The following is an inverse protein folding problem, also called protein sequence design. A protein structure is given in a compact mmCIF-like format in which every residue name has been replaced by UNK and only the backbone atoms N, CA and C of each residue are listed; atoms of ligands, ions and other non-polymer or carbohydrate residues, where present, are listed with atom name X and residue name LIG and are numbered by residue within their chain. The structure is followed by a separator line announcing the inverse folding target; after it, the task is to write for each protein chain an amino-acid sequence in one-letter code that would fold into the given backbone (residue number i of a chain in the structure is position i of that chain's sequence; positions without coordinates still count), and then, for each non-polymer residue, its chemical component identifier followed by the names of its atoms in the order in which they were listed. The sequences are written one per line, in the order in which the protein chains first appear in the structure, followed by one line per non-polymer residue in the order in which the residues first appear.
data_IF_728329640934
#
_entry.id   IF_728329640934
#
_cell.length_a   1.000
_cell.length_b   1.000
_cell.length_c   1.000
_cell.angle_alpha   90.00
_cell.angle_beta   90.00
_cell.angle_gamma   90.00
#
_symmetry.space_group_name_H-M   'P 1'
#
loop_
_entity.id
_entity.type
_entity.pdbx_description
1 polymer ?
#
# COMPACT_ATOMS: atom_id res chain seq x y z
N UNK A 1 20.25 -7.99 -8.33
CA UNK A 1 19.60 -7.02 -7.37
C UNK A 1 18.66 -6.41 -7.90
N UNK A 2 17.60 -6.42 -6.82
CA UNK A 2 15.97 -5.94 -7.40
C UNK A 2 15.80 -4.63 -7.16
N UNK A 3 16.12 -3.76 -6.18
CA UNK A 3 16.32 -2.40 -6.27
C UNK A 3 17.22 -1.89 -6.85
N UNK A 4 18.42 -2.16 -6.90
CA UNK A 4 19.02 -1.62 -8.49
C UNK A 4 18.47 -1.69 -9.33
N UNK A 5 17.60 -2.69 -9.71
CA UNK A 5 17.03 -2.79 -11.22
C UNK A 5 15.64 -1.58 -11.06
N UNK A 6 15.53 -0.87 -10.05
CA UNK A 6 13.93 -0.38 -9.63
C UNK A 6 15.13 0.64 -9.66
N UNK A 7 15.97 0.93 -8.89
CA UNK A 7 16.96 2.44 -9.18
C UNK A 7 17.43 3.09 -10.07
N UNK A 8 17.63 1.76 -11.45
CA UNK A 8 18.13 2.20 -12.73
C UNK A 8 16.95 2.95 -13.98
N UNK A 9 15.60 2.21 -12.71
CA UNK A 9 14.54 2.36 -13.89
C UNK A 9 13.70 4.24 -13.75
N UNK A 10 14.57 4.07 -12.64
CA UNK A 10 14.49 6.01 -12.32
C UNK A 10 15.42 7.00 -12.23
N UNK A 11 16.73 6.19 -12.70
CA UNK A 11 18.31 7.04 -12.84
C UNK A 11 18.21 7.66 -13.79
N UNK A 12 16.99 8.49 -14.68
CA UNK A 12 17.08 9.00 -15.88
C UNK A 12 16.77 10.75 -15.45
N UNK A 13 16.59 11.89 -15.99
CA UNK A 13 16.33 13.33 -16.08
C UNK A 13 15.32 13.13 -15.13
N UNK A 14 14.76 14.07 -14.09
CA UNK A 14 13.53 14.25 -13.64
C UNK A 14 12.57 15.48 -14.07
N UNK A 15 11.50 15.39 -14.03
CA UNK A 15 10.62 16.36 -14.37
C UNK A 15 9.72 17.52 -12.95
N UNK A 16 10.57 18.84 -12.74
CA UNK A 16 10.13 19.07 -11.76
C UNK A 16 8.78 19.63 -12.15
N UNK A 17 7.46 19.44 -11.21
CA UNK A 17 6.17 19.69 -11.32
C UNK A 17 6.33 21.25 -10.78
N UNK A 18 5.18 21.86 -11.31
CA UNK A 18 4.95 23.26 -11.20
C UNK A 18 4.73 23.46 -9.53
N UNK A 19 4.64 24.32 -9.32
CA UNK A 19 4.42 24.58 -7.88
C UNK A 19 2.74 24.40 -7.25
N UNK A 20 2.12 24.59 -8.00
CA UNK A 20 0.36 24.36 -7.96
C UNK A 20 0.04 22.73 -8.05
N UNK A 21 1.24 21.99 -8.20
CA UNK A 21 0.73 20.26 -8.56
C UNK A 21 0.87 19.76 -7.25
N UNK A 22 0.61 18.32 -7.13
CA UNK A 22 0.95 17.73 -5.64
C UNK A 22 2.09 16.84 -5.82
N UNK A 23 2.91 16.72 -4.69
CA UNK A 23 4.24 16.11 -5.36
C UNK A 23 4.43 15.03 -5.91
N UNK A 24 2.84 14.11 -6.07
CA UNK A 24 2.91 12.72 -6.96
C UNK A 24 1.96 13.00 -8.19
N UNK A 25 2.54 13.23 -9.37
CA UNK A 25 2.08 13.84 -10.63
C UNK A 25 2.16 12.47 -11.47
N UNK A 26 3.11 11.82 -11.86
CA UNK A 26 3.21 10.27 -11.89
C UNK A 26 4.63 9.19 -11.25
N UNK A 27 4.45 8.19 -11.76
CA UNK A 27 5.69 7.09 -11.47
C UNK A 27 5.79 5.72 -11.00
N UNK A 28 5.93 5.31 -10.04
CA UNK A 28 5.48 3.86 -9.45
C UNK A 28 4.77 3.67 -8.24
N UNK A 29 3.94 3.15 -8.41
CA UNK A 29 3.02 3.21 -6.92
C UNK A 29 3.26 1.14 -6.93
N UNK A 30 3.89 0.84 -5.96
CA UNK A 30 3.80 -0.58 -5.59
C UNK A 30 4.19 -1.08 -3.97
N UNK A 31 5.00 -2.30 -4.12
CA UNK A 31 4.86 -2.78 -2.88
C UNK A 31 6.31 -3.41 -2.91
N UNK A 32 7.28 -3.25 -1.34
CA UNK A 32 8.56 -3.90 -1.30
C UNK A 32 8.14 -5.39 -0.31
N UNK A 33 8.66 -6.43 -0.16
CA UNK A 33 7.99 -7.35 0.69
C UNK A 33 9.30 -7.32 1.70
N UNK A 34 8.43 -7.87 2.86
CA UNK A 34 10.03 -7.99 4.04
C UNK A 34 11.05 -8.85 3.32
N UNK A 35 10.69 -10.18 3.08
CA UNK A 35 11.63 -10.97 2.10
C UNK A 35 12.44 -10.36 1.31
N UNK A 36 12.67 -9.28 0.66
CA UNK A 36 13.30 -8.50 -0.25
C UNK A 36 14.51 -8.55 1.08
N UNK A 37 14.86 -8.12 2.24
CA UNK A 37 15.88 -8.24 3.07
C UNK A 37 16.49 -9.14 2.71
N UNK A 38 16.31 -10.41 2.04
CA UNK A 38 17.15 -11.76 1.73
C UNK A 38 18.25 -11.82 0.49
N UNK A 39 18.28 -10.73 -0.03
CA UNK A 39 19.18 -10.12 -1.38
C UNK A 39 20.13 -9.29 -0.77
N UNK A 40 20.12 -8.38 1.04
CA UNK A 40 21.35 -8.44 1.35
C UNK A 40 21.28 -8.41 2.72
N UNK A 41 20.82 -9.31 3.07
CA UNK A 41 21.47 -10.35 4.41
C UNK A 41 20.88 -12.05 4.32
N UNK A 42 21.69 -12.14 5.04
CA UNK A 42 21.97 -13.65 5.15
C UNK A 42 20.93 -13.91 6.24
N UNK A 43 19.96 -14.79 5.58
CA UNK A 43 18.56 -15.02 7.14
C UNK A 43 17.94 -16.50 6.69
N UNK A 44 17.98 -17.37 8.11
CA UNK A 44 17.43 -18.45 7.73
C UNK A 44 16.15 -18.30 7.10
N UNK A 45 15.89 -19.01 5.99
CA UNK A 45 14.75 -19.56 5.30
C UNK A 45 13.90 -20.90 5.71
N UNK A 46 13.78 -20.50 7.22
CA UNK A 46 12.72 -21.28 7.94
C UNK A 46 11.03 -21.48 7.12
N UNK A 47 10.74 -20.30 7.47
CA UNK A 47 9.13 -19.61 6.97
C UNK A 47 8.95 -20.42 5.36
N UNK A 48 8.29 -20.97 5.66
CA UNK A 48 6.96 -21.81 3.82
C UNK A 48 6.48 -20.32 3.24
N UNK A 49 6.98 -19.87 1.96
CA UNK A 49 6.42 -19.14 1.12
C UNK A 49 5.39 -19.72 0.41
N UNK A 50 4.26 -19.84 1.20
CA UNK A 50 2.74 -20.21 1.00
C UNK A 50 1.63 -19.38 -0.18
N UNK A 51 2.49 -18.01 -0.55
CA UNK A 51 1.88 -17.14 -1.59
C UNK A 51 2.69 -16.80 -2.87
N UNK A 52 3.77 -17.31 -2.74
CA UNK A 52 4.77 -17.08 -4.31
C UNK A 52 4.08 -15.59 -4.72
N UNK A 53 4.45 -14.63 -3.77
CA UNK A 53 4.49 -13.29 -4.26
C UNK A 53 5.69 -12.98 -4.89
N UNK A 54 5.86 -12.01 -5.32
CA UNK A 54 7.09 -11.27 -5.87
C UNK A 54 7.25 -10.64 -4.42
N UNK A 55 8.70 -10.95 -4.32
CA UNK A 55 9.96 -9.57 -3.67
C UNK A 55 9.27 -8.39 -3.32
N UNK A 56 8.77 -7.57 -4.87
CA UNK A 56 8.63 -6.39 -5.12
C UNK A 56 7.92 -6.27 -6.44
N UNK A 57 6.83 -5.48 -6.49
CA UNK A 57 5.77 -5.23 -7.80
C UNK A 57 5.56 -3.86 -7.73
N UNK A 58 5.26 -3.38 -8.70
CA UNK A 58 5.15 -1.98 -9.06
C UNK A 58 4.49 -1.89 -10.61
N UNK A 59 3.73 -1.45 -10.72
CA UNK A 59 2.45 -0.15 -11.84
C UNK A 59 3.30 0.83 -11.97
N UNK A 60 3.44 1.28 -12.66
CA UNK A 60 3.75 2.52 -13.38
C UNK A 60 2.40 3.37 -14.04
N UNK A 61 2.72 4.61 -13.65
CA UNK A 61 1.63 5.45 -13.38
C UNK A 61 1.60 6.89 -14.26
N UNK A 62 1.31 7.30 -15.76
CA UNK A 62 1.27 8.02 -16.30
C UNK A 62 0.40 9.50 -15.81
N UNK A 63 -0.82 8.66 -15.18
CA UNK A 63 -2.05 9.57 -15.33
C UNK A 63 -2.64 9.42 -13.55
N UNK A 64 -2.50 10.48 -12.75
CA UNK A 64 -3.00 10.82 -11.25
C UNK A 64 -4.21 11.71 -11.58
N UNK A 65 -5.20 11.28 -10.31
CA UNK A 65 -6.46 11.95 -9.77
C UNK A 65 -5.81 12.33 -8.23
N UNK A 66 -5.57 13.57 -8.29
CA UNK A 66 -5.60 14.39 -6.99
C UNK A 66 -6.30 15.01 -6.53
N UNK A 67 -6.57 14.59 -5.30
CA UNK A 67 -7.74 15.52 -4.15
C UNK A 67 -7.34 15.78 -3.42
N UNK A 68 -7.47 17.56 -2.94
CA UNK A 68 -7.18 18.08 -1.90
C UNK A 68 -8.18 18.58 -1.32
N UNK A 69 -8.61 18.10 -0.16
CA UNK A 69 -9.92 17.54 0.61
C UNK A 69 -9.63 19.19 1.54
N UNK A 70 -8.42 20.03 1.75
CA UNK A 70 -8.70 21.11 2.47
C UNK A 70 -8.81 22.43 1.25
N UNK A 71 -8.49 22.36 0.32
CA UNK A 71 -8.41 23.18 -0.73
C UNK A 71 -10.01 23.28 -1.88
N UNK A 72 -10.46 21.97 -1.41
CA UNK A 72 -11.81 21.78 -2.01
C UNK A 72 -11.13 21.01 -3.59
N UNK A 73 -10.13 20.86 -4.20
CA UNK A 73 -9.67 20.81 -4.93
C UNK A 73 -9.59 19.70 -5.83
N UNK A 74 -9.81 19.21 -7.01
CA UNK A 74 -9.96 17.78 -8.09
C UNK A 74 -8.74 18.14 -8.72
N UNK A 75 -7.58 17.26 -8.74
CA UNK A 75 -6.57 17.69 -10.24
C UNK A 75 -6.19 16.58 -10.71
N UNK A 76 -6.84 16.54 -12.17
CA UNK A 76 -6.18 15.54 -13.05
C UNK A 76 -5.18 15.74 -13.66
N UNK A 77 -4.19 14.85 -14.30
CA UNK A 77 -2.46 15.19 -14.22
C UNK A 77 -2.21 14.14 -14.81
N UNK A 78 -1.68 14.49 -16.17
CA UNK A 78 -0.87 13.83 -17.09
C UNK A 78 0.42 13.62 -17.22
N UNK A 79 1.37 12.54 -17.07
CA UNK A 79 2.57 13.04 -16.92
C UNK A 79 3.49 11.55 -17.70
N UNK A 80 3.38 11.64 -19.01
CA UNK A 80 3.90 10.42 -19.20
C UNK A 80 5.82 10.25 -18.71
N UNK A 81 5.99 8.99 -18.71
CA UNK A 81 7.54 8.74 -18.50
C UNK A 81 8.61 9.22 -19.38
N UNK A 82 9.74 9.77 -18.76
CA UNK A 82 10.74 10.50 -19.78
C UNK A 82 11.01 9.87 -20.98
N UNK A 83 11.16 9.12 -21.20
CA UNK A 83 11.42 8.50 -22.21
C UNK A 83 10.76 8.60 -23.42
N UNK A 84 9.38 8.70 -23.27
CA UNK A 84 8.26 9.53 -24.07
C UNK A 84 8.86 10.76 -24.13
N UNK A 85 8.86 12.02 -23.42
CA UNK A 85 9.22 12.75 -23.65
C UNK A 85 10.68 13.58 -24.57
N UNK A 86 11.70 12.36 -24.53
CA UNK A 86 12.72 12.30 -25.67
C UNK A 86 12.80 11.67 -26.70
N UNK A 87 12.13 10.39 -26.77
CA UNK A 87 11.39 9.61 -27.79
C UNK A 87 10.15 10.14 -28.61
N UNK A 88 9.36 11.22 -28.10
CA UNK A 88 8.68 11.61 -29.00
C UNK A 88 8.21 12.97 -29.59
N UNK A 89 7.38 13.60 -30.01
CA UNK A 89 7.30 14.86 -30.31
C UNK A 89 6.25 15.48 -29.27
N UNK A 90 6.79 16.50 -28.98
CA UNK A 90 6.10 17.18 -28.11
C UNK A 90 4.60 17.64 -28.30
N UNK A 91 4.31 18.08 -29.50
CA UNK A 91 2.99 17.98 -30.06
C UNK A 91 1.80 16.67 -29.90
N UNK A 92 2.91 15.58 -30.31
CA UNK A 92 1.93 14.40 -29.89
C UNK A 92 1.24 13.92 -28.03
N UNK A 93 2.48 14.29 -27.30
CA UNK A 93 2.07 14.10 -26.23
C UNK A 93 1.15 15.00 -25.52
N UNK A 94 1.40 16.29 -25.79
CA UNK A 94 0.58 16.93 -25.33
C UNK A 94 -1.27 17.13 -25.93
N UNK A 95 -1.39 16.79 -27.66
CA UNK A 95 -2.49 15.94 -27.97
C UNK A 95 -3.04 14.90 -27.27
N UNK A 96 -2.33 14.08 -27.21
CA UNK A 96 -2.65 12.79 -26.10
C UNK A 96 -3.24 13.21 -24.65
N UNK A 97 -2.11 13.78 -24.41
CA UNK A 97 -2.89 14.56 -22.79
C UNK A 97 -3.50 15.06 -22.53
N UNK A 98 -4.24 15.82 -23.80
CA UNK A 98 -5.77 17.15 -23.94
C UNK A 98 -6.84 15.29 -24.34
N UNK A 99 -6.81 14.45 -24.86
CA UNK A 99 -7.64 13.69 -24.88
C UNK A 99 -8.11 12.26 -23.71
N UNK A 100 -6.82 12.36 -23.44
CA UNK A 100 -6.53 11.41 -21.60
C UNK A 100 -7.65 11.88 -20.63
N UNK A 101 -7.01 13.54 -20.34
CA UNK A 101 -7.53 14.63 -19.11
C UNK A 101 -9.26 14.67 -19.89
N UNK A 102 -9.52 14.92 -20.98
CA UNK A 102 -10.87 15.11 -21.43
C UNK A 102 -11.74 13.64 -20.86
N UNK A 103 -11.16 12.41 -21.13
CA UNK A 103 -11.57 10.93 -21.29
C UNK A 103 -11.70 10.80 -19.39
N UNK A 104 -11.01 11.58 -18.69
CA UNK A 104 -11.23 11.27 -17.10
C UNK A 104 -12.26 12.43 -16.96
N UNK A 105 -12.02 13.07 -17.04
CA UNK A 105 -13.31 14.44 -16.69
C UNK A 105 -14.42 13.76 -17.26
N UNK A 106 -15.06 13.22 -18.23
CA UNK A 106 -16.22 12.79 -18.46
C UNK A 106 -16.78 11.00 -17.89
N UNK A 107 -15.37 10.67 -17.56
CA UNK A 107 -16.00 9.75 -16.17
C UNK A 107 -16.28 9.89 -15.05
N UNK A 108 -15.27 10.99 -14.14
CA UNK A 108 -16.04 11.91 -13.38
C UNK A 108 -17.29 12.89 -13.28
N UNK A 109 -17.45 12.94 -14.16
CA UNK A 109 -19.22 13.95 -14.49
C UNK A 109 -19.98 12.80 -14.00
N UNK A 110 -19.54 11.98 -14.86
CA UNK A 110 -20.81 10.42 -14.82
C UNK A 110 -20.66 10.35 -13.32
N UNK A 111 -22.23 9.44 -13.29
CA UNK A 111 -22.61 8.84 -11.72
C UNK A 111 -22.15 7.97 -11.90
N UNK A 112 -21.75 6.92 -10.89
CA UNK A 112 -20.77 6.03 -10.44
C UNK A 112 -22.04 4.73 -10.50
N UNK A 113 -21.96 3.68 -10.76
CA UNK A 113 -22.88 2.77 -10.83
C UNK A 113 -22.83 2.50 -9.46
N UNK A 114 -24.05 1.82 -9.02
CA UNK A 114 -24.23 1.79 -7.79
C UNK A 114 -23.00 0.83 -6.96
N UNK A 115 -23.00 1.00 -5.82
CA UNK A 115 -21.67 -0.28 -5.22
C UNK A 115 -22.59 -1.91 -4.76
N UNK A 116 -22.21 -2.39 -5.25
CA UNK A 116 -23.18 -3.58 -5.17
C UNK A 116 -23.00 -3.92 -3.66
N UNK A 117 -24.00 -4.24 -2.33
CA UNK A 117 -24.23 -3.96 -1.14
C UNK A 117 -22.69 -5.96 -1.04
N UNK A 118 -21.45 -5.39 -0.17
CA UNK A 118 -21.11 -6.79 0.21
C UNK A 118 -21.90 -7.91 0.92
N UNK A 119 -21.11 -8.95 1.40
CA UNK A 119 -21.65 -10.10 2.14
C UNK A 119 -21.81 -9.40 3.40
N UNK A 120 -23.00 -9.96 3.96
CA UNK A 120 -23.11 -9.96 5.38
C UNK A 120 -22.01 -10.50 6.18
N UNK A 121 -20.76 -10.03 7.22
CA UNK A 121 -19.55 -10.22 7.53
C UNK A 121 -19.61 -11.44 8.63
N UNK A 122 -21.07 -11.85 9.00
CA UNK A 122 -21.20 -12.76 10.02
C UNK A 122 -21.37 -14.25 9.28
N UNK A 123 -20.98 -14.27 8.27
CA UNK A 123 -20.89 -15.43 6.96
C UNK A 123 -19.61 -15.73 6.72
N UNK A 124 -18.74 -14.69 7.20
CA UNK A 124 -16.96 -15.25 7.05
C UNK A 124 -16.31 -15.84 8.19
N UNK A 125 -15.88 -17.02 7.54
CA UNK A 125 -14.56 -17.61 8.70
C UNK A 125 -13.90 -17.42 8.26
N UNK A 126 -12.77 -17.06 9.45
CA UNK A 126 -11.44 -16.83 9.60
C UNK A 126 -10.82 -17.96 10.45
N UNK A 127 -9.64 -18.36 9.42
CA UNK A 127 -9.02 -19.09 10.06
C UNK A 127 -7.43 -18.60 10.21
N UNK A 128 -7.40 -18.32 12.09
CA UNK A 128 -6.14 -17.97 11.92
C UNK A 128 -5.03 -19.45 11.58
N UNK A 129 -3.62 -18.67 11.18
CA UNK A 129 -2.56 -20.26 10.73
C UNK A 129 -1.61 -20.11 12.08
N UNK A 130 -2.19 -20.34 13.30
CA UNK A 130 -1.57 -20.60 14.70
C UNK A 130 -3.10 -20.99 15.57
N UNK A 131 -2.74 -21.55 16.22
CA UNK A 131 -3.50 -21.59 17.79
C UNK A 131 -3.61 -20.71 18.69
N UNK A 132 -4.45 -19.99 19.58
CA UNK A 132 -4.34 -19.41 20.27
C UNK A 132 -2.88 -19.41 21.03
N UNK A 133 -2.97 -20.82 22.16
CA UNK A 133 -2.07 -21.37 23.01
C UNK A 133 -0.69 -21.20 22.19
N UNK A 134 -0.09 -21.81 21.13
CA UNK A 134 0.92 -21.87 20.61
C UNK A 134 1.37 -20.03 20.38
N UNK A 135 0.59 -18.95 19.98
CA UNK A 135 0.81 -17.50 20.00
C UNK A 135 1.60 -16.86 21.26
N UNK A 136 0.33 -17.52 21.98
CA UNK A 136 1.02 -17.09 23.67
C UNK A 136 2.19 -18.06 23.87
N UNK A 137 2.35 -19.25 24.10
CA UNK A 137 3.66 -19.87 24.24
C UNK A 137 5.19 -18.82 22.94
N UNK A 138 4.65 -18.50 22.27
CA UNK A 138 5.66 -18.04 21.25
C UNK A 138 5.91 -16.11 22.05
N UNK A 139 5.16 -15.77 22.58
CA UNK A 139 5.00 -14.11 22.87
C UNK A 139 5.79 -14.53 24.16
N UNK A 140 5.79 -15.47 25.45
CA UNK A 140 6.08 -15.80 26.47
C UNK A 140 7.84 -16.33 25.89
N UNK A 141 7.93 -16.83 24.99
CA UNK A 141 9.44 -17.40 24.35
C UNK A 141 10.24 -15.92 24.12
N UNK A 142 9.54 -14.97 23.90
CA UNK A 142 10.34 -14.05 23.10
C UNK A 142 10.49 -12.88 24.60
N UNK A 143 9.67 -12.94 25.24
CA UNK A 143 9.86 -12.47 27.00
C UNK A 143 11.01 -13.05 27.37
N UNK A 144 11.55 -13.91 27.02
CA UNK A 144 12.39 -14.88 27.65
C UNK A 144 13.70 -14.70 26.92
N UNK A 145 13.64 -13.86 26.12
CA UNK A 145 14.87 -13.56 25.06
C UNK A 145 14.95 -12.34 25.35
N UNK A 146 14.18 -11.94 25.61
CA UNK A 146 14.31 -9.83 26.21
C UNK A 146 14.88 -9.97 27.74
N UNK A 147 14.59 -11.23 28.71
CA UNK A 147 15.22 -10.73 29.64
C UNK A 147 16.36 -10.95 29.87
N UNK A 148 16.59 -12.47 28.92
CA UNK A 148 17.85 -12.70 28.79
C UNK A 148 19.24 -11.65 28.30
N UNK A 149 18.51 -10.85 27.35
CA UNK A 149 19.35 -9.39 27.00
C UNK A 149 19.76 -10.44 25.42
N UNK A 150 19.14 -11.24 25.03
CA UNK A 150 19.24 -11.97 23.61
C UNK A 150 18.83 -11.09 22.43
N UNK A 151 17.76 -10.29 22.67
CA UNK A 151 17.25 -9.51 21.92
C UNK A 151 16.63 -7.69 22.42
N UNK A 152 15.89 -6.94 22.01
CA UNK A 152 15.60 -5.85 22.56
C UNK A 152 14.51 -6.07 22.50
N UNK A 153 13.87 -6.54 20.96
CA UNK A 153 12.11 -5.77 20.97
C UNK A 153 12.12 -7.09 19.55
N UNK A 154 10.92 -7.85 19.91
CA UNK A 154 10.58 -8.55 18.49
C UNK A 154 8.96 -7.96 18.53
N UNK A 155 8.59 -8.36 16.79
CA UNK A 155 7.10 -8.18 16.30
C UNK A 155 7.02 -9.41 16.38
N UNK A 156 5.75 -10.27 16.81
CA UNK A 156 5.45 -11.19 16.08
C UNK A 156 3.85 -10.93 15.32
N UNK A 157 3.57 -11.14 13.89
CA UNK A 157 2.93 -11.26 13.46
C UNK A 157 1.78 -12.71 13.32
N UNK A 158 0.47 -12.07 13.44
CA UNK A 158 -0.60 -13.36 13.27
C UNK A 158 -1.36 -13.12 11.94
N UNK A 159 -1.47 -14.15 11.29
CA UNK A 159 -1.96 -14.60 10.03
C UNK A 159 -3.36 -15.26 10.09
N UNK A 160 -4.30 -14.39 9.43
CA UNK A 160 -5.93 -15.13 9.73
C UNK A 160 -6.15 -15.16 7.94
N UNK A 161 -6.71 -16.21 7.56
CA UNK A 161 -7.11 -16.82 6.02
C UNK A 161 -9.03 -16.68 6.49
N UNK A 162 -9.16 -15.63 5.29
CA UNK A 162 -10.22 -16.03 4.52
C UNK A 162 -10.75 -17.02 3.91
N UNK A 163 -11.74 -17.45 3.79
CA UNK A 163 -12.50 -18.79 2.71
C UNK A 163 -13.69 -17.67 2.01
N UNK A 164 -12.97 -17.70 1.07
CA UNK A 164 -13.95 -16.82 0.00
C UNK A 164 -15.35 -17.68 0.12
N UNK A 165 -16.37 -16.81 -0.04
CA UNK A 165 -17.62 -17.19 0.48
C UNK A 165 -17.79 -18.32 -1.10
N UNK A 166 -18.97 -18.92 -1.12
CA UNK A 166 -19.19 -19.85 -2.18
C UNK A 166 -20.16 -19.60 -3.36
N UNK A 167 -20.93 -17.84 -3.23
CA UNK A 167 -21.16 -17.28 -4.11
C UNK A 167 -20.06 -16.14 -4.33
N UNK A 168 -18.94 -16.11 -4.41
CA UNK A 168 -17.88 -15.08 -5.04
C UNK A 168 -16.65 -15.67 -6.03
N UNK A 169 -17.54 -15.89 -7.12
CA UNK A 169 -16.09 -15.78 -8.33
C UNK A 169 -15.42 -14.43 -8.67
N UNK A 170 -14.52 -15.13 -7.62
CA UNK A 170 -12.84 -14.63 -7.71
C UNK A 170 -12.55 -14.24 -8.79
N UNK A 171 -12.95 -14.59 -10.11
CA UNK A 171 -12.09 -14.03 -11.19
C UNK A 171 -13.15 -13.17 -12.12
N UNK A 172 -14.51 -13.01 -11.76
CA UNK A 172 -15.17 -12.16 -12.50
C UNK A 172 -16.02 -10.59 -12.20
N UNK A 173 -15.46 -10.64 -10.72
CA UNK A 173 -15.82 -9.43 -10.27
C UNK A 173 -15.23 -9.15 -8.94
N UNK A 174 -13.88 -8.90 -8.81
CA UNK A 174 -13.26 -8.82 -7.65
C UNK A 174 -13.21 -7.04 -7.12
N UNK A 175 -13.11 -6.76 -8.16
CA UNK A 175 -12.76 -4.59 -7.74
C UNK A 175 -14.24 -4.82 -6.71
N UNK A 176 -15.28 -4.67 -6.89
CA UNK A 176 -16.15 -3.58 -6.39
C UNK A 176 -16.42 -4.66 -4.86
N UNK A 177 -15.80 -5.55 -4.48
CA UNK A 177 -15.62 -6.11 -3.53
C UNK A 177 -14.25 -5.86 -2.83
N UNK A 178 -13.09 -5.44 -3.16
CA UNK A 178 -11.83 -5.02 -2.69
C UNK A 178 -12.34 -3.68 -2.34
N UNK A 179 -12.85 -2.84 -3.22
CA UNK A 179 -13.43 -1.54 -3.22
C UNK A 179 -13.92 -1.16 -1.77
N UNK A 180 -15.14 -2.07 -1.67
CA UNK A 180 -16.07 -1.68 -0.43
C UNK A 180 -15.35 -2.08 0.78
N UNK A 181 -14.58 -3.59 0.60
CA UNK A 181 -13.56 -4.14 2.32
C UNK A 181 -12.70 -3.00 2.06
N UNK A 182 -12.43 -1.88 1.35
CA UNK A 182 -10.82 -1.10 1.79
C UNK A 182 -12.04 0.43 2.34
N UNK A 183 -13.24 0.64 2.17
CA UNK A 183 -14.19 1.80 2.31
C UNK A 183 -14.62 1.44 3.59
N UNK A 184 -14.96 0.58 4.08
CA UNK A 184 -15.43 -0.34 5.65
C UNK A 184 -13.61 -0.12 6.18
N UNK A 185 -12.61 -0.69 5.62
CA UNK A 185 -12.01 -0.45 6.72
C UNK A 185 -11.33 0.92 7.24
N UNK A 186 -11.73 2.03 6.06
CA UNK A 186 -11.17 3.08 6.04
C UNK A 186 -11.81 3.68 7.39
N UNK A 187 -13.41 3.68 7.26
CA UNK A 187 -14.70 3.81 8.05
C UNK A 187 -14.36 3.65 9.70
N UNK A 188 -13.46 2.64 9.59
CA UNK A 188 -13.23 1.96 11.05
C UNK A 188 -11.60 2.35 11.80
N UNK A 189 -10.64 2.15 10.70
CA UNK A 189 -9.49 2.70 11.01
C UNK A 189 -9.06 3.78 9.89
N UNK A 190 -9.69 5.26 9.98
CA UNK A 190 -9.30 6.33 9.12
C UNK A 190 -7.37 6.61 9.38
N UNK A 191 -6.30 5.85 9.14
CA UNK A 191 -5.15 5.87 8.79
C UNK A 191 -4.62 6.43 7.50
N UNK A 192 -3.58 7.98 8.26
CA UNK A 192 -3.27 8.87 6.78
C UNK A 192 -2.33 8.24 5.98
N UNK A 193 -1.54 7.13 5.98
CA UNK A 193 -1.42 6.24 4.61
C UNK A 193 -2.11 5.04 4.21
N UNK A 194 -3.23 5.02 4.37
CA UNK A 194 -4.10 4.31 4.09
C UNK A 194 -4.04 3.99 2.10
N UNK A 195 -3.96 2.20 1.27
CA UNK A 195 -3.88 2.56 0.16
C UNK A 195 -4.79 1.33 -0.15
N UNK A 196 -5.28 1.66 -1.29
CA UNK A 196 -5.59 -0.11 -2.07
C UNK A 196 -4.62 0.21 -3.65
N UNK A 197 -4.14 -1.27 -3.84
CA UNK A 197 -3.45 -1.41 -5.00
C UNK A 197 -3.91 -2.62 -5.68
N UNK A 198 -4.25 -2.48 -6.81
CA UNK A 198 -4.46 -3.48 -7.61
C UNK A 198 -3.57 -4.17 -8.11
N UNK A 199 -2.73 -5.38 -8.44
CA UNK A 199 -2.26 -5.88 -9.91
C UNK A 199 -2.99 -7.54 -9.75
N UNK A 200 -2.39 -8.10 -11.23
CA UNK A 200 -3.46 -8.74 -12.02
C UNK A 200 -3.25 -10.39 -11.20
N UNK A 201 -2.41 -10.58 -10.10
CA UNK A 201 -2.86 -11.91 -9.50
C UNK A 201 -2.95 -11.23 -7.86
N UNK A 202 -2.67 -10.13 -7.01
CA UNK A 202 -2.69 -10.11 -6.02
C UNK A 202 -3.41 -8.37 -5.86
N UNK A 203 -4.26 -8.36 -4.72
CA UNK A 203 -4.87 -7.04 -4.58
C UNK A 203 -4.36 -6.16 -2.69
N UNK A 204 -3.83 -5.23 -2.71
CA UNK A 204 -2.91 -4.56 -1.26
C UNK A 204 -4.29 -3.81 -0.97
N UNK A 205 -4.85 -4.14 0.35
CA UNK A 205 -5.49 -3.31 1.01
C UNK A 205 -5.34 -3.33 2.37
N UNK A 206 -4.71 -1.69 2.55
CA UNK A 206 -3.94 -1.11 3.62
C UNK A 206 -4.51 -0.33 4.49
N UNK A 207 -4.68 -0.06 5.74
CA UNK A 207 -4.69 1.40 6.86
C UNK A 207 -3.64 0.95 7.65
N UNK A 208 -2.67 1.35 7.14
CA UNK A 208 -1.53 2.07 7.34
C UNK A 208 -1.08 3.24 8.63
N UNK A 209 -1.15 3.56 9.66
CA UNK A 209 -0.78 4.86 10.25
C UNK A 209 0.63 5.83 10.16
N UNK A 210 1.55 4.66 9.67
CA UNK A 210 2.96 4.95 10.01
C UNK A 210 3.78 5.27 8.61
N UNK A 211 4.13 6.41 8.40
CA UNK A 211 5.02 6.52 6.98
C UNK A 211 6.59 6.21 7.79
N UNK A 212 6.92 4.95 6.95
CA UNK A 212 8.50 4.70 7.40
C UNK A 212 9.18 5.50 6.51
N UNK A 213 9.19 6.07 5.38
CA UNK A 213 10.35 7.32 5.02
C UNK A 213 9.25 8.13 3.59
N UNK A 214 9.85 9.23 3.65
CA UNK A 214 9.52 10.42 2.80
C UNK A 214 10.98 11.04 1.99
N UNK A 215 11.18 10.95 1.10
CA UNK A 215 12.72 12.05 0.57
C UNK A 215 11.98 13.05 -0.81
N UNK A 216 12.11 14.27 0.02
CA UNK A 216 11.72 14.97 -1.10
C UNK A 216 12.41 16.06 -0.63
N UNK A 217 13.08 17.11 -1.87
CA UNK A 217 13.68 17.86 -2.65
C UNK A 217 15.67 17.64 -1.38
N UNK A 218 15.74 16.55 -1.33
CA UNK A 218 16.77 16.27 -0.23
C UNK A 218 16.96 15.84 1.05
N UNK A 219 15.42 16.24 1.21
CA UNK A 219 15.17 16.27 3.03
C UNK A 219 14.72 14.95 2.74
N UNK A 220 15.03 13.91 3.91
CA UNK A 220 14.36 12.59 4.66
C UNK A 220 13.25 13.03 5.77
N UNK A 221 12.08 12.42 5.75
CA UNK A 221 11.37 12.73 6.92
C UNK A 221 10.62 11.39 7.13
N UNK A 222 10.37 10.96 8.92
CA UNK A 222 9.63 9.25 8.94
C UNK A 222 8.70 10.18 9.83
N UNK A 223 7.35 9.34 9.97
CA UNK A 223 6.43 10.10 10.83
C UNK A 223 6.09 8.69 12.08
N UNK A 224 7.34 8.09 12.82
CA UNK A 224 7.11 7.28 13.47
C UNK A 224 5.78 7.33 14.81
N UNK A 225 4.71 6.40 14.95
CA UNK A 225 3.52 6.62 16.11
C UNK A 225 4.43 6.05 17.34
N UNK A 226 5.46 4.74 17.23
CA UNK A 226 6.28 4.12 18.60
C UNK A 226 6.44 5.23 20.07
N UNK A 227 6.45 5.35 20.66
CA UNK A 227 6.54 6.22 21.70
C UNK A 227 6.25 5.13 23.11
N UNK A 228 7.35 5.27 24.27
CA UNK A 228 7.56 4.83 25.30
C UNK A 228 6.73 6.00 26.49
N UNK A 229 6.07 5.62 27.03
CA UNK A 229 4.87 6.53 28.18
C UNK A 229 5.34 5.66 29.74
N UNK A 230 4.96 6.72 30.79
CA UNK A 230 5.35 5.85 31.79
C UNK A 230 3.65 4.95 31.99
N UNK A 231 3.92 3.98 32.40
CA UNK A 231 2.13 3.88 32.77
C UNK A 231 1.81 4.18 33.37
N UNK A 232 0.35 4.19 33.65
CA UNK A 232 -0.87 5.08 34.30
C UNK A 232 -0.51 4.32 35.88
N UNK A 233 -1.36 5.11 37.06
CA UNK A 233 -1.48 4.57 37.81
C UNK A 233 -2.46 3.52 38.34
N UNK A 234 -2.98 3.35 37.34
CA UNK A 234 -4.80 2.73 37.03
C UNK A 234 -4.61 2.17 35.70
N UNK A 235 -5.37 0.99 35.57
CA UNK A 235 -5.99 0.47 34.73
C UNK A 235 -7.05 1.49 33.81
N UNK A 236 -6.91 2.53 34.01
CA UNK A 236 -7.33 3.69 33.24
C UNK A 236 -6.83 4.87 32.94
N UNK A 237 -5.92 4.92 32.99
CA UNK A 237 -4.58 5.81 32.74
C UNK A 237 -3.47 5.07 31.79
N UNK A 238 -3.67 3.62 32.19
CA UNK A 238 -2.90 3.41 31.20
C UNK A 238 -3.60 2.39 29.71
#
# INVERSE_FOLDING_TARGET
DSLGSLCRLFAGPRVEPPADLPHFIGGAVGYLSYDLVREYEILPAIAKDDLLLPYLQFGLYDLVIAVDHQAGLVQIIFCPPIERFLGESREKLYREGLDRLAEWQAKMDSTPPPLTAPPPLNQIAFHPDQTRDAYIQRVRRCQQYIAAGDIYQANLSHRFTLEPLSTYDARVDRQPHEQELYRRLQAINPSPFSGLVHFDEVTLISASPERLIRLHDGRVDTRPIAGTRPRGLDTYDD
#
